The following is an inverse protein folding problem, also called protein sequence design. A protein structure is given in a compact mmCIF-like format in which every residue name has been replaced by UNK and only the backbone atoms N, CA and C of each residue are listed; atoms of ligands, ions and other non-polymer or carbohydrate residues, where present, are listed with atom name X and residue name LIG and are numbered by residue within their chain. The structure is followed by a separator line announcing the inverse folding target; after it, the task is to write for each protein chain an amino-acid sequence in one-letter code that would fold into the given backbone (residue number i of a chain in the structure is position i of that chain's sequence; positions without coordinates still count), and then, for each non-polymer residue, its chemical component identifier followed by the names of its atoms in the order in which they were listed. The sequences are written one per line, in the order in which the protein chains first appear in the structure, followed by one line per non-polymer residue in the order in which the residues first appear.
data_IF_912996696484
#
_entry.id   IF_912996696484
#
_cell.length_a   1.000
_cell.length_b   1.000
_cell.length_c   1.000
_cell.angle_alpha   90.00
_cell.angle_beta   90.00
_cell.angle_gamma   90.00
#
_symmetry.space_group_name_H-M   'P 1'
#
loop_
_entity.id
_entity.type
_entity.pdbx_description
1 polymer ?
#
# COMPACT_ATOMS: atom_id res chain seq x y z
N UNK A 1 15.12 5.46 62.81
CA UNK A 1 13.84 5.46 61.28
C UNK A 1 14.47 4.50 60.48
N UNK A 2 13.37 3.96 59.94
CA UNK A 2 13.50 2.47 59.06
C UNK A 2 13.77 1.21 59.15
N UNK A 3 12.68 0.96 59.37
CA UNK A 3 12.33 -1.02 59.05
C UNK A 3 12.52 -0.71 57.90
N UNK A 4 12.82 -2.60 57.43
CA UNK A 4 12.21 -3.34 56.47
C UNK A 4 13.06 -5.02 56.05
N UNK A 5 12.71 -6.13 56.66
CA UNK A 5 11.68 -6.89 56.46
C UNK A 5 11.88 -7.46 55.05
N UNK A 6 12.36 -8.62 55.14
CA UNK A 6 12.25 -10.07 54.07
C UNK A 6 11.05 -10.09 53.50
N UNK A 7 11.63 -10.36 52.16
CA UNK A 7 10.87 -11.15 51.04
C UNK A 7 11.44 -11.89 49.77
N UNK A 8 12.25 -13.07 50.41
CA UNK A 8 11.31 -14.26 49.51
C UNK A 8 11.29 -14.33 48.27
N UNK A 9 12.71 -15.88 47.95
CA UNK A 9 13.20 -16.32 47.11
C UNK A 9 11.63 -17.34 46.38
N UNK A 10 10.62 -17.16 45.30
CA UNK A 10 9.91 -18.25 45.09
C UNK A 10 10.45 -18.62 43.46
N UNK A 11 10.45 -20.05 43.86
CA UNK A 11 10.87 -20.50 42.11
C UNK A 11 9.41 -20.29 41.76
N UNK A 12 9.40 -20.10 40.25
CA UNK A 12 8.34 -20.28 39.55
C UNK A 12 8.70 -20.55 38.21
N UNK A 13 8.22 -22.30 38.07
CA UNK A 13 8.52 -22.71 36.62
C UNK A 13 7.49 -22.37 35.88
N UNK A 14 8.29 -21.82 34.59
CA UNK A 14 7.44 -21.43 33.43
C UNK A 14 7.29 -22.48 32.91
N UNK A 15 5.76 -22.87 32.39
CA UNK A 15 5.62 -23.66 31.65
C UNK A 15 5.89 -23.76 29.98
N UNK A 16 6.57 -24.89 28.81
CA UNK A 16 6.44 -24.97 27.70
C UNK A 16 5.02 -24.64 27.00
N UNK A 17 4.51 -24.02 26.15
CA UNK A 17 4.01 -24.10 25.08
C UNK A 17 2.50 -24.13 25.68
N UNK A 18 1.41 -22.85 24.93
CA UNK A 18 0.30 -22.82 24.54
C UNK A 18 0.32 -21.57 23.66
N UNK A 19 -0.03 -22.25 22.24
CA UNK A 19 -0.21 -20.89 20.97
C UNK A 19 -0.82 -19.67 21.38
N UNK A 20 -0.28 -18.43 21.16
CA UNK A 20 -1.18 -17.74 20.98
C UNK A 20 -1.70 -17.92 19.64
N UNK A 21 -3.46 -17.97 19.68
CA UNK A 21 -4.04 -17.69 18.49
C UNK A 21 -3.80 -16.00 18.45
N UNK A 22 -3.45 -15.54 17.21
CA UNK A 22 -3.74 -14.64 16.61
C UNK A 22 -5.16 -14.95 15.98
N UNK A 23 -5.88 -13.95 16.72
CA UNK A 23 -7.25 -14.08 15.39
C UNK A 23 -6.93 -12.94 14.89
N UNK A 24 -6.95 -13.61 13.77
CA UNK A 24 -6.97 -12.55 12.85
C UNK A 24 -8.31 -11.81 12.88
N UNK A 25 -8.52 -10.47 12.36
CA UNK A 25 -9.77 -9.92 12.49
C UNK A 25 -10.30 -10.38 10.91
N UNK A 26 -11.54 -11.22 10.94
CA UNK A 26 -12.36 -12.02 10.35
C UNK A 26 -12.53 -11.12 9.11
N UNK A 27 -11.74 -11.53 7.84
CA UNK A 27 -12.42 -12.26 6.76
C UNK A 27 -13.30 -10.64 6.12
N UNK A 28 -12.54 -9.70 6.12
CA UNK A 28 -13.67 -8.23 5.55
C UNK A 28 -14.17 -9.27 3.74
N UNK A 29 -15.21 -9.94 3.97
CA UNK A 29 -15.96 -10.24 2.50
C UNK A 29 -15.90 -8.56 1.94
N UNK A 30 -15.54 -8.91 0.47
CA UNK A 30 -15.66 -7.63 -0.31
C UNK A 30 -17.43 -7.63 -0.33
N UNK A 31 -17.20 -6.17 0.07
CA UNK A 31 -18.90 -5.80 0.17
C UNK A 31 -19.00 -5.26 -0.98
N UNK A 32 -19.92 -6.30 -1.79
CA UNK A 32 -19.95 -6.03 -3.46
C UNK A 32 -21.33 -4.90 -3.53
N UNK A 33 -21.24 -3.70 -2.44
CA UNK A 33 -22.24 -2.73 -2.46
C UNK A 33 -22.18 -1.49 -2.99
N UNK A 34 -20.45 -1.71 -3.87
CA UNK A 34 -20.69 -0.81 -5.46
C UNK A 34 -21.60 -1.44 -6.67
N UNK A 35 -22.89 -2.50 -6.47
CA UNK A 35 -23.38 -2.56 -7.60
C UNK A 35 -24.54 -1.20 -7.40
N UNK A 36 -25.19 -0.99 -8.67
CA UNK A 36 -26.24 0.23 -8.74
C UNK A 36 -26.09 1.91 -8.90
N UNK A 37 -25.60 2.13 -9.37
CA UNK A 37 -26.30 3.14 -10.71
C UNK A 37 -25.62 2.68 -11.63
N UNK A 38 -26.36 1.85 -12.97
CA UNK A 38 -25.94 2.03 -14.20
C UNK A 38 -25.09 1.06 -15.14
N UNK A 39 -25.08 -0.18 -13.86
CA UNK A 39 -24.03 -0.96 -14.79
C UNK A 39 -25.29 -2.52 -15.77
N UNK A 40 -25.45 -1.67 -16.82
CA UNK A 40 -25.94 -2.27 -18.35
C UNK A 40 -24.29 -1.95 -18.89
N UNK A 41 -23.40 -3.10 -18.99
CA UNK A 41 -22.51 -3.14 -20.14
C UNK A 41 -21.14 -4.24 -19.33
N UNK A 42 -21.19 -4.60 -20.54
CA UNK A 42 -20.24 -6.03 -20.76
C UNK A 42 -18.98 -6.11 -20.15
N UNK A 43 -18.72 -7.40 -19.50
CA UNK A 43 -17.49 -7.35 -18.66
C UNK A 43 -16.17 -7.48 -20.07
N UNK A 44 -16.24 -5.94 -20.10
CA UNK A 44 -14.92 -5.75 -20.58
C UNK A 44 -14.03 -5.29 -19.55
N UNK A 45 -12.58 -5.54 -18.84
CA UNK A 45 -11.99 -5.22 -18.63
C UNK A 45 -12.18 -3.25 -18.23
N UNK A 46 -13.01 -3.24 -17.17
CA UNK A 46 -12.29 -0.90 -17.37
C UNK A 46 -11.67 -0.59 -17.14
N UNK A 47 -10.56 0.17 -17.84
CA UNK A 47 -9.65 0.44 -17.38
C UNK A 47 -10.16 1.89 -15.87
N UNK A 48 -9.08 1.52 -14.44
CA UNK A 48 -9.32 2.23 -13.48
C UNK A 48 -9.47 3.84 -13.70
N UNK A 49 -10.53 4.36 -13.05
CA UNK A 49 -10.99 5.53 -13.29
C UNK A 49 -9.87 6.20 -12.45
N UNK A 50 -9.98 7.59 -12.63
CA UNK A 50 -8.90 8.05 -11.26
C UNK A 50 -9.05 7.91 -9.80
N UNK A 51 -10.72 8.17 -9.75
CA UNK A 51 -11.16 7.53 -8.57
C UNK A 51 -10.94 6.38 -8.03
N UNK A 52 -10.79 5.61 -8.68
CA UNK A 52 -10.52 3.45 -8.17
C UNK A 52 -9.01 3.49 -7.87
N UNK A 53 -8.06 4.72 -9.06
CA UNK A 53 -7.01 4.55 -8.81
C UNK A 53 -5.98 5.41 -7.33
N UNK A 54 -7.19 6.70 -7.12
CA UNK A 54 -6.72 7.00 -5.98
C UNK A 54 -7.14 6.20 -4.30
N UNK A 55 -7.84 5.21 -4.98
CA UNK A 55 -8.41 4.00 -3.56
C UNK A 55 -7.42 3.14 -4.00
N UNK A 56 -6.89 2.78 -4.45
CA UNK A 56 -6.02 1.44 -4.51
C UNK A 56 -4.43 2.37 -4.26
N UNK A 57 -4.31 3.18 -4.21
CA UNK A 57 -3.23 4.26 -3.98
C UNK A 57 -3.32 4.07 -2.19
N UNK A 58 -4.41 4.64 -2.34
CA UNK A 58 -4.84 5.12 -0.26
C UNK A 58 -4.48 3.25 0.24
N UNK A 59 -5.16 2.44 -0.20
CA UNK A 59 -5.10 0.85 0.05
C UNK A 59 -3.46 0.74 0.20
N UNK A 60 -2.65 0.91 -0.29
CA UNK A 60 -0.85 0.40 -0.32
C UNK A 60 -0.37 1.52 0.84
N UNK A 61 -0.40 2.84 0.70
CA UNK A 61 -0.29 3.40 1.49
C UNK A 61 -0.52 3.74 3.22
N UNK A 62 -1.90 3.10 3.04
CA UNK A 62 -2.60 3.76 4.33
C UNK A 62 -2.86 4.83 4.66
N UNK A 63 -3.32 5.45 5.69
CA UNK A 63 -4.25 6.57 6.36
C UNK A 63 -3.15 7.67 6.28
N UNK A 64 -1.54 7.37 6.65
CA UNK A 64 -1.03 7.91 7.17
C UNK A 64 -0.50 8.42 5.65
N UNK A 65 -0.13 8.02 4.86
CA UNK A 65 1.17 8.03 3.70
C UNK A 65 0.28 8.60 2.63
N UNK A 66 -0.75 7.90 2.95
CA UNK A 66 -2.15 7.75 1.73
C UNK A 66 -2.19 8.98 0.53
N UNK A 67 -2.49 10.07 1.63
CA UNK A 67 -2.97 11.01 1.24
C UNK A 67 -1.76 11.63 0.16
N UNK A 68 -0.91 11.91 0.46
CA UNK A 68 0.63 12.01 0.08
C UNK A 68 0.74 11.67 -1.05
N UNK A 69 0.65 10.12 -0.98
CA UNK A 69 0.88 9.44 -2.23
C UNK A 69 -0.37 9.48 -3.61
N UNK A 70 -1.60 9.97 -3.00
CA UNK A 70 -2.21 10.36 -4.35
C UNK A 70 -2.45 11.83 -4.59
N UNK A 71 -1.28 12.81 -4.13
CA UNK A 71 -1.01 14.20 -4.40
C UNK A 71 0.05 13.86 -5.47
N UNK A 72 1.07 13.14 -4.86
CA UNK A 72 2.38 12.72 -6.15
C UNK A 72 1.92 11.69 -7.23
N UNK A 73 1.03 10.64 -7.05
CA UNK A 73 0.30 10.19 -8.40
C UNK A 73 -0.69 11.18 -9.32
N UNK A 74 -0.92 12.56 -8.60
CA UNK A 74 -2.09 12.99 -9.25
C UNK A 74 -1.02 14.50 -10.20
N UNK A 75 0.05 14.25 -9.38
CA UNK A 75 1.74 15.11 -10.29
C UNK A 75 2.27 14.32 -11.91
N UNK A 76 2.35 13.25 -11.19
CA UNK A 76 2.79 12.39 -11.93
C UNK A 76 2.31 12.00 -13.41
N UNK A 77 1.04 11.61 -12.98
CA UNK A 77 0.51 10.78 -14.19
C UNK A 77 -1.21 11.57 -14.56
N UNK A 78 -1.62 12.34 -13.22
CA UNK A 78 -2.82 12.44 -13.00
C UNK A 78 -4.05 11.25 -13.00
N UNK A 79 -3.05 10.69 -12.45
CA UNK A 79 -3.86 9.25 -11.52
C UNK A 79 -4.00 8.44 -12.67
N UNK A 80 -3.39 8.64 -13.81
CA UNK A 80 -3.83 7.73 -15.01
C UNK A 80 -2.33 6.47 -14.76
N UNK A 81 -3.14 5.25 -14.44
CA UNK A 81 -2.24 3.70 -14.41
C UNK A 81 -1.65 3.63 -16.14
N UNK A 82 -2.18 4.07 -17.03
CA UNK A 82 -1.89 4.00 -18.43
C UNK A 82 -0.99 4.65 -19.03
N UNK A 83 -0.63 6.16 -17.93
CA UNK A 83 0.71 6.83 -18.16
C UNK A 83 1.68 6.77 -18.78
N UNK A 84 2.54 6.87 -19.90
CA UNK A 84 3.94 5.99 -20.55
C UNK A 84 4.67 8.08 -20.69
N UNK A 85 6.06 7.87 -20.44
CA UNK A 85 6.30 8.92 -21.16
C UNK A 85 7.27 8.31 -21.93
N UNK A 86 7.69 8.26 -23.85
CA UNK A 86 8.29 7.43 -24.62
C UNK A 86 10.17 8.44 -24.42
N UNK A 87 9.95 9.49 -23.88
CA UNK A 87 11.23 10.01 -24.08
C UNK A 87 12.10 9.73 -22.04
N UNK A 88 11.01 9.69 -21.64
CA UNK A 88 12.19 9.11 -19.93
C UNK A 88 12.22 7.45 -19.53
N UNK A 89 11.36 6.86 -20.80
CA UNK A 89 10.58 5.52 -20.33
C UNK A 89 10.04 5.09 -19.23
N UNK A 90 9.32 6.23 -18.42
CA UNK A 90 8.54 6.12 -17.28
C UNK A 90 6.89 5.93 -17.13
N UNK A 91 6.61 5.07 -16.27
CA UNK A 91 5.42 4.86 -16.69
C UNK A 91 4.42 4.18 -15.27
N UNK A 92 3.30 4.12 -15.53
CA UNK A 92 2.02 4.23 -14.33
C UNK A 92 1.59 5.41 -13.42
N UNK A 93 1.33 5.13 -12.90
CA UNK A 93 0.75 6.40 -11.51
C UNK A 93 1.43 7.02 -10.99
N UNK A 94 2.51 6.44 -10.49
CA UNK A 94 4.29 6.79 -10.02
C UNK A 94 5.28 7.08 -10.87
N UNK A 95 5.11 7.01 -12.19
CA UNK A 95 5.90 7.58 -13.22
C UNK A 95 7.37 6.59 -12.76
N UNK A 96 7.23 5.48 -12.78
CA UNK A 96 8.37 4.94 -12.15
C UNK A 96 9.00 4.15 -13.80
N UNK A 97 10.62 4.14 -13.71
CA UNK A 97 11.47 3.65 -15.06
C UNK A 97 11.10 1.96 -14.48
N UNK A 98 11.41 1.35 -15.49
CA UNK A 98 11.50 -0.20 -15.73
C UNK A 98 12.54 -0.90 -14.43
N UNK A 99 14.04 0.15 -14.15
CA UNK A 99 14.30 -0.25 -13.32
C UNK A 99 14.12 -0.39 -12.14
N UNK A 100 13.79 0.86 -11.08
CA UNK A 100 13.18 0.87 -10.35
C UNK A 100 11.81 -0.15 -9.72
N UNK A 101 11.05 0.07 -11.19
CA UNK A 101 9.70 -1.34 -10.48
C UNK A 101 10.22 -2.27 -10.76
N UNK A 102 11.39 -2.84 -11.35
CA UNK A 102 11.81 -4.62 -11.45
C UNK A 102 12.64 -4.33 -10.09
N UNK A 103 13.84 -3.56 -9.62
CA UNK A 103 13.93 -3.72 -7.89
C UNK A 103 12.73 -3.48 -6.81
N UNK A 104 12.13 -3.51 -7.23
CA UNK A 104 10.18 -2.87 -6.30
C UNK A 104 9.29 -4.33 -6.52
N UNK A 105 10.47 -5.28 -7.15
CA UNK A 105 9.13 -6.66 -7.03
C UNK A 105 8.43 -7.04 -8.69
N UNK A 106 8.78 -5.97 -9.52
CA UNK A 106 8.13 -6.13 -10.82
C UNK A 106 6.65 -6.22 -10.69
N UNK A 107 6.36 -7.26 -12.23
CA UNK A 107 4.86 -7.49 -12.30
C UNK A 107 4.43 -6.72 -14.00
N UNK A 108 3.41 -6.07 -13.39
CA UNK A 108 2.32 -4.94 -14.67
C UNK A 108 3.14 -3.78 -14.51
N UNK A 109 4.01 -2.74 -14.79
CA UNK A 109 4.15 -1.35 -14.79
C UNK A 109 3.14 -0.75 -14.46
N UNK A 110 1.92 -1.09 -15.92
CA UNK A 110 0.68 -0.53 -16.02
C UNK A 110 -0.67 -1.21 -15.19
N UNK A 111 -0.19 -1.94 -14.98
CA UNK A 111 -1.22 -2.30 -13.73
C UNK A 111 -1.19 -0.99 -12.34
N UNK A 112 -2.54 -1.19 -11.94
CA UNK A 112 -2.24 0.01 -10.79
C UNK A 112 -1.99 -0.69 -9.43
N UNK A 113 -1.93 -1.85 -9.15
CA UNK A 113 -1.70 -2.15 -8.17
C UNK A 113 -0.47 -2.73 -8.39
N UNK A 114 0.53 -3.15 -9.30
CA UNK A 114 1.66 -3.69 -9.46
C UNK A 114 2.93 -2.09 -8.84
N UNK A 115 2.09 -1.22 -9.95
CA UNK A 115 2.42 -0.05 -9.90
C UNK A 115 2.65 0.83 -8.33
N UNK A 116 1.73 0.74 -7.48
CA UNK A 116 1.57 1.61 -6.77
C UNK A 116 2.41 0.31 -5.76
N UNK A 117 2.19 -0.76 -5.10
CA UNK A 117 3.11 -1.55 -4.53
C UNK A 117 4.82 -1.66 -4.21
N UNK A 118 5.15 -0.84 -5.78
CA UNK A 118 6.56 -0.68 -5.89
C UNK A 118 6.88 0.32 -5.76
N UNK A 119 5.87 1.55 -6.18
CA UNK A 119 6.45 2.62 -5.41
C UNK A 119 6.26 2.93 -3.86
N UNK A 120 5.13 2.21 -3.46
CA UNK A 120 5.46 1.93 -1.43
C UNK A 120 6.64 1.33 -1.20
N UNK A 121 7.12 0.21 -1.34
CA UNK A 121 8.28 -0.09 -1.12
C UNK A 121 9.54 0.47 -1.97
N UNK A 122 9.44 1.51 -3.12
CA UNK A 122 10.53 2.73 -2.96
C UNK A 122 10.26 3.30 -2.28
N UNK A 123 9.39 4.30 -1.80
CA UNK A 123 9.01 5.21 -0.57
C UNK A 123 9.67 4.44 0.71
N UNK A 124 9.56 2.98 1.07
CA UNK A 124 10.38 2.51 2.49
C UNK A 124 11.70 2.49 2.43
N UNK A 125 12.48 2.55 1.38
CA UNK A 125 13.60 2.54 0.90
C UNK A 125 14.39 4.18 1.13
N UNK A 126 13.37 4.83 0.10
CA UNK A 126 13.77 6.26 -0.19
C UNK A 126 13.19 7.48 0.81
N UNK A 127 12.02 7.41 0.82
CA UNK A 127 10.52 7.99 1.28
C UNK A 127 10.43 9.07 0.16
N UNK A 128 9.63 10.34 0.46
CA UNK A 128 9.25 11.24 -0.76
C UNK A 128 10.16 12.13 -1.31
N UNK A 129 11.84 12.05 -1.09
CA UNK A 129 12.60 12.93 -1.93
C UNK A 129 12.51 11.74 -3.09
N UNK A 130 12.52 10.37 -3.38
CA UNK A 130 12.39 9.63 -4.67
C UNK A 130 11.36 10.61 -5.70
N UNK A 131 10.53 11.70 -5.28
CA UNK A 131 9.72 12.77 -6.01
C UNK A 131 9.73 13.71 -5.83
N UNK A 132 10.99 13.99 -5.45
CA UNK A 132 10.87 15.65 -5.03
C UNK A 132 10.43 16.94 -5.70
N UNK A 133 9.90 17.06 -6.90
CA UNK A 133 9.37 17.82 -7.88
C UNK A 133 7.90 17.44 -7.23
N UNK A 134 7.29 16.35 -6.83
CA UNK A 134 6.02 16.15 -6.77
C UNK A 134 5.76 16.31 -5.18
N UNK A 135 6.83 15.80 -4.93
CA UNK A 135 6.55 15.83 -3.19
C UNK A 135 6.70 17.45 -2.58
#
# INVERSE_FOLDING_TARGET
MRDNIVKSISLGVATIGASIIMSAPANATPDSSLSRVGATGNNTAHPFSAVENAAIITSVFGAGDGPEAVRIARCESNLNAGAYNPSTGQAGLFQLTREWFNSAGGGNILDPWDNTRAAGRIFLRLGWHAWAECA
#
